data_IF_063669955979
#
_entry.id   IF_063669955979
#
_cell.length_a   1.000
_cell.length_b   1.000
_cell.length_c   1.000
_cell.angle_alpha   90.00
_cell.angle_beta   90.00
_cell.angle_gamma   90.00
#
_symmetry.space_group_name_H-M   'P 1'
#
loop_
_entity.id
_entity.type
_entity.pdbx_description
1 polymer ?
#
# COMPACT_ATOMS: atom_id res chain seq x y z
N UNK A 1 16.26 23.80 -40.75
CA UNK A 1 15.70 22.79 -40.62
C UNK A 1 15.01 22.62 -38.83
N UNK A 2 14.60 23.10 -38.36
CA UNK A 2 14.11 23.50 -37.07
C UNK A 2 12.83 23.25 -37.09
N UNK A 3 12.65 21.76 -36.08
CA UNK A 3 11.09 21.21 -35.97
C UNK A 3 10.55 22.45 -34.43
N UNK A 4 9.50 23.10 -34.69
CA UNK A 4 8.27 23.42 -33.60
C UNK A 4 8.01 22.51 -32.53
N UNK A 5 7.90 22.78 -31.19
CA UNK A 5 7.46 22.66 -30.20
C UNK A 5 5.55 22.66 -30.30
N UNK A 6 5.00 21.87 -30.22
CA UNK A 6 3.62 21.72 -30.29
C UNK A 6 3.40 22.32 -28.87
N UNK A 7 2.39 23.13 -28.87
CA UNK A 7 1.39 24.18 -27.62
C UNK A 7 0.30 22.85 -27.42
N UNK A 8 0.45 22.79 -26.01
CA UNK A 8 -0.88 22.30 -25.52
C UNK A 8 -2.20 23.21 -25.70
N UNK A 9 -3.18 22.21 -25.64
CA UNK A 9 -4.36 22.54 -25.73
C UNK A 9 -4.74 23.72 -24.85
N UNK A 10 -5.56 24.25 -24.63
CA UNK A 10 -6.82 24.75 -23.54
C UNK A 10 -7.66 24.29 -23.44
N UNK A 11 -8.22 24.33 -22.53
CA UNK A 11 -9.96 23.77 -22.34
C UNK A 11 -10.37 24.76 -21.94
N UNK A 12 -11.15 25.79 -22.25
CA UNK A 12 -12.31 26.78 -21.99
C UNK A 12 -13.54 25.77 -21.41
N UNK A 13 -13.41 26.32 -19.79
CA UNK A 13 -14.91 26.22 -19.49
C UNK A 13 -15.90 27.89 -19.77
N UNK A 14 -16.97 27.86 -20.08
CA UNK A 14 -17.92 29.14 -20.51
C UNK A 14 -18.09 29.50 -19.46
N UNK A 15 -18.57 30.86 -19.64
CA UNK A 15 -18.51 32.21 -18.87
C UNK A 15 -19.94 32.28 -17.66
N UNK A 16 -19.76 33.46 -17.05
CA UNK A 16 -20.81 33.81 -16.22
C UNK A 16 -20.41 34.91 -15.02
N UNK A 17 -19.87 35.86 -15.13
CA UNK A 17 -20.24 37.34 -14.88
C UNK A 17 -19.01 38.14 -15.21
N UNK A 18 -19.42 38.85 -16.50
CA UNK A 18 -18.50 40.20 -16.76
C UNK A 18 -18.36 41.36 -15.34
N UNK A 19 -16.71 41.48 -15.08
CA UNK A 19 -16.47 42.56 -14.30
C UNK A 19 -15.02 42.98 -14.93
N UNK A 20 -15.30 44.31 -15.13
CA UNK A 20 -14.02 45.04 -16.32
C UNK A 20 -13.08 44.80 -15.78
N UNK A 21 -11.80 44.18 -16.61
CA UNK A 21 -10.28 44.14 -16.38
C UNK A 21 -9.79 45.55 -16.83
N UNK A 22 -9.42 46.67 -15.52
CA UNK A 22 -8.51 47.32 -16.02
C UNK A 22 -7.09 46.73 -15.35
N UNK A 23 -6.11 47.07 -16.44
CA UNK A 23 -4.86 46.64 -16.45
C UNK A 23 -3.85 47.25 -15.51
N UNK A 24 -4.08 46.21 -14.12
CA UNK A 24 -3.06 46.30 -13.14
C UNK A 24 -2.32 44.93 -13.28
N UNK A 25 -0.55 45.26 -13.54
CA UNK A 25 0.25 44.49 -13.41
C UNK A 25 0.43 43.17 -12.84
N UNK A 26 1.18 42.45 -13.64
CA UNK A 26 0.81 40.94 -12.58
C UNK A 26 0.96 40.59 -11.62
N UNK A 27 0.01 40.13 -10.95
CA UNK A 27 -0.83 39.78 -9.41
C UNK A 27 0.41 39.44 -9.10
N UNK A 28 1.05 39.54 -7.55
CA UNK A 28 2.36 39.28 -7.02
C UNK A 28 2.14 37.81 -6.55
N UNK A 29 3.02 37.11 -6.88
CA UNK A 29 3.01 35.34 -6.79
C UNK A 29 2.76 35.09 -4.74
N UNK A 30 2.05 35.88 -4.23
CA UNK A 30 2.05 35.73 -2.60
C UNK A 30 0.64 35.77 -2.84
N UNK A 31 -0.52 35.79 -4.01
CA UNK A 31 -2.04 35.74 -3.60
C UNK A 31 -2.36 34.50 -3.18
N UNK A 32 -1.27 33.76 -4.02
CA UNK A 32 -1.72 32.20 -3.67
C UNK A 32 -0.52 31.16 -3.05
N UNK A 33 -0.26 31.88 -2.04
CA UNK A 33 0.05 31.20 -0.51
C UNK A 33 -1.47 30.90 -0.05
N UNK A 34 -2.06 29.40 -0.05
CA UNK A 34 -2.88 28.73 0.57
C UNK A 34 -2.58 28.47 1.84
N UNK A 35 -3.07 29.39 2.94
CA UNK A 35 -3.04 29.74 4.40
C UNK A 35 -2.47 28.47 5.33
N UNK A 36 -1.95 28.74 5.79
CA UNK A 36 -1.00 27.33 6.26
C UNK A 36 -1.85 26.99 7.20
N UNK A 37 -2.34 25.89 6.83
CA UNK A 37 -3.64 24.97 8.06
C UNK A 37 -2.25 24.64 9.25
N UNK A 38 -2.67 25.42 10.00
CA UNK A 38 -1.92 25.36 11.52
C UNK A 38 -2.44 24.05 12.05
N UNK A 39 -3.77 23.93 12.07
CA UNK A 39 -4.68 23.04 13.28
C UNK A 39 -5.61 21.85 11.78
N UNK A 40 -5.70 20.32 11.93
CA UNK A 40 -6.81 19.86 11.60
C UNK A 40 -7.32 18.71 12.58
N UNK A 41 -8.49 18.80 12.54
CA UNK A 41 -9.25 17.66 13.26
C UNK A 41 -10.12 17.11 12.45
N UNK A 42 -10.89 15.56 12.77
CA UNK A 42 -12.00 15.21 12.17
C UNK A 42 -13.27 15.95 11.30
N UNK A 43 -13.27 17.12 11.97
CA UNK A 43 -14.48 17.91 10.84
C UNK A 43 -13.71 18.49 10.06
N UNK A 44 -12.70 19.24 9.28
CA UNK A 44 -11.86 20.00 8.84
C UNK A 44 -10.82 19.03 7.63
N UNK A 45 -10.67 18.21 8.51
CA UNK A 45 -9.67 17.58 7.89
C UNK A 45 -10.07 15.89 8.69
N UNK A 46 -11.08 15.70 7.91
CA UNK A 46 -10.92 14.08 8.01
C UNK A 46 -10.41 13.16 7.25
N UNK A 47 -10.13 11.90 8.43
CA UNK A 47 -9.41 10.76 7.90
C UNK A 47 -9.37 10.80 6.54
N UNK A 48 -8.60 10.60 5.46
CA UNK A 48 -8.71 10.33 4.20
C UNK A 48 -7.58 9.07 4.30
N UNK A 49 -8.66 8.61 2.89
CA UNK A 49 -8.49 7.04 2.50
C UNK A 49 -7.79 7.12 1.12
N UNK A 50 -6.98 6.64 1.06
CA UNK A 50 -6.78 6.56 -0.81
C UNK A 50 -6.79 5.20 -0.88
N UNK A 51 -7.62 4.39 -1.85
CA UNK A 51 -8.34 3.57 -2.42
C UNK A 51 -7.16 2.97 -3.45
N UNK A 52 -6.89 1.64 -2.99
CA UNK A 52 -5.91 0.45 -3.28
C UNK A 52 -6.37 0.83 -5.00
N UNK A 53 -7.37 0.33 -5.23
CA UNK A 53 -8.44 0.31 -6.65
C UNK A 53 -9.40 1.62 -6.79
N UNK A 54 -8.97 2.43 -7.57
CA UNK A 54 -9.61 3.18 -7.72
C UNK A 54 -11.41 3.30 -7.95
N UNK A 55 -12.51 3.70 -6.94
CA UNK A 55 -13.58 3.40 -7.36
C UNK A 55 -14.45 2.92 -8.44
N UNK A 56 -13.96 3.66 -9.87
CA UNK A 56 -14.76 3.63 -11.22
C UNK A 56 -13.67 2.49 -11.98
N UNK A 57 -12.61 2.13 -11.61
CA UNK A 57 -11.98 0.80 -11.74
C UNK A 57 -12.88 -0.62 -11.48
N UNK A 58 -12.72 -0.26 -10.19
CA UNK A 58 -13.39 -1.48 -9.01
C UNK A 58 -15.16 -1.61 -9.52
N UNK A 59 -15.68 -0.68 -10.13
CA UNK A 59 -16.98 -1.28 -10.80
C UNK A 59 -17.34 -1.68 -11.84
N UNK A 60 -15.96 -1.95 -12.57
CA UNK A 60 -15.61 -2.65 -14.01
C UNK A 60 -15.19 -3.85 -13.39
N UNK A 61 -14.89 -3.93 -12.74
CA UNK A 61 -14.57 -5.39 -12.22
C UNK A 61 -15.32 -6.63 -11.89
N UNK A 62 -15.52 -7.59 -12.40
CA UNK A 62 -16.31 -9.04 -12.27
C UNK A 62 -16.29 -8.94 -10.72
N UNK A 63 -17.08 -9.82 -9.82
CA UNK A 63 -17.20 -9.78 -8.15
C UNK A 63 -15.92 -10.82 -7.81
N UNK A 64 -15.10 -11.51 -8.64
CA UNK A 64 -13.96 -11.88 -8.40
C UNK A 64 -12.41 -11.03 -8.22
N UNK A 65 -13.19 -10.12 -9.09
CA UNK A 65 -12.08 -8.82 -9.28
C UNK A 65 -11.47 -9.29 -10.38
N UNK A 66 -11.76 -10.18 -11.31
CA UNK A 66 -11.02 -11.08 -12.57
C UNK A 66 -11.35 -9.94 -13.58
N UNK A 67 -9.85 -9.15 -14.27
CA UNK A 67 -9.65 -8.17 -15.44
C UNK A 67 -9.92 -9.26 -16.92
N UNK A 68 -11.05 -8.47 -17.79
CA UNK A 68 -11.36 -9.33 -18.81
C UNK A 68 -10.34 -9.26 -19.88
N UNK A 69 -10.51 -10.36 -20.43
CA UNK A 69 -9.42 -10.79 -21.78
C UNK A 69 -8.21 -11.02 -21.22
N UNK A 70 -7.93 -11.75 -20.25
CA UNK A 70 -6.64 -11.88 -19.85
C UNK A 70 -5.75 -10.77 -19.86
N UNK A 71 -6.18 -9.89 -19.74
CA UNK A 71 -5.44 -8.15 -19.30
C UNK A 71 -5.08 -8.24 -17.86
N UNK A 72 -3.81 -7.31 -17.36
CA UNK A 72 -3.22 -7.14 -16.33
C UNK A 72 -4.12 -5.46 -16.09
N UNK A 73 -3.87 -5.52 -14.82
CA UNK A 73 -4.92 -4.04 -14.53
C UNK A 73 -4.99 -3.05 -14.76
N UNK A 74 -3.07 -2.43 -14.84
CA UNK A 74 -2.81 -1.22 -16.14
C UNK A 74 -3.68 -1.29 -16.91
N UNK A 75 -2.67 -1.83 -18.19
CA UNK A 75 -3.91 -1.77 -19.73
C UNK A 75 -5.07 -2.02 -19.27
N UNK A 76 -5.83 -2.41 -18.75
CA UNK A 76 -7.19 -2.29 -18.90
C UNK A 76 -7.86 -0.74 -18.25
N UNK A 77 -6.94 -0.63 -16.95
CA UNK A 77 -7.67 0.79 -16.43
C UNK A 77 -7.47 1.77 -17.74
N UNK A 78 -5.85 1.77 -18.63
CA UNK A 78 -5.85 2.39 -19.83
C UNK A 78 -6.66 2.74 -20.76
N UNK A 79 -6.67 1.27 -20.71
CA UNK A 79 -7.99 1.13 -21.91
C UNK A 79 -9.28 2.03 -21.57
N UNK A 80 -9.84 1.66 -20.58
CA UNK A 80 -11.10 2.24 -20.03
C UNK A 80 -11.26 3.69 -19.44
N UNK A 81 -10.11 4.24 -19.04
CA UNK A 81 -9.85 5.86 -19.07
C UNK A 81 -9.72 6.16 -20.79
N UNK A 82 -8.94 5.72 -21.66
CA UNK A 82 -9.45 6.01 -22.58
C UNK A 82 -11.02 6.02 -23.99
N UNK A 83 -11.44 4.70 -23.35
CA UNK A 83 -12.90 5.03 -23.85
C UNK A 83 -13.91 5.66 -23.40
N UNK A 84 -13.72 6.14 -21.81
CA UNK A 84 -14.51 7.45 -21.14
C UNK A 84 -14.43 8.52 -21.76
N UNK A 85 -12.98 9.22 -21.95
CA UNK A 85 -12.54 10.21 -22.46
C UNK A 85 -13.54 10.50 -23.89
N UNK A 86 -13.44 9.40 -24.54
CA UNK A 86 -13.69 9.84 -25.81
C UNK A 86 -15.51 9.39 -26.26
N UNK A 87 -16.14 9.03 -25.21
CA UNK A 87 -17.23 8.98 -25.13
C UNK A 87 -18.46 9.89 -25.38
N UNK A 88 -17.86 10.80 -25.32
CA UNK A 88 -18.87 12.66 -24.41
C UNK A 88 -19.83 12.53 -23.63
N UNK A 89 -21.01 11.36 -23.28
CA UNK A 89 -21.80 11.08 -22.20
C UNK A 89 -20.77 10.09 -21.18
N UNK A 90 -20.58 11.10 -19.69
CA UNK A 90 -20.17 10.32 -18.89
C UNK A 90 -21.25 9.43 -18.19
N UNK A 91 -21.45 8.10 -18.93
CA UNK A 91 -22.23 7.18 -17.91
C UNK A 91 -20.93 6.38 -17.26
N UNK A 92 -21.85 7.24 -15.80
CA UNK A 92 -20.91 6.48 -14.93
C UNK A 92 -20.33 4.92 -14.55
N UNK A 93 -19.10 4.83 -13.94
CA UNK A 93 -18.27 3.43 -14.18
C UNK A 93 -19.54 2.16 -13.46
N UNK A 94 -20.37 2.87 -12.53
CA UNK A 94 -21.01 1.53 -12.01
C UNK A 94 -22.76 1.47 -13.01
N UNK A 95 -23.06 2.62 -13.47
CA UNK A 95 -23.89 2.25 -14.38
C UNK A 95 -23.69 1.35 -15.85
N UNK A 96 -22.20 1.72 -16.30
CA UNK A 96 -21.96 0.71 -17.27
C UNK A 96 -21.87 -0.35 -16.49
N UNK A 97 -21.38 -0.83 -15.40
CA UNK A 97 -20.88 -2.17 -14.90
C UNK A 97 -22.02 -2.83 -14.72
N UNK A 98 -23.32 -2.06 -14.56
CA UNK A 98 -24.57 -3.41 -14.16
C UNK A 98 -25.41 -3.29 -15.87
N UNK A 99 -25.28 -2.22 -16.82
CA UNK A 99 -25.43 -3.01 -18.22
C UNK A 99 -24.77 -4.55 -18.59
N UNK A 100 -23.58 -4.15 -18.10
CA UNK A 100 -22.32 -4.99 -18.70
C UNK A 100 -22.89 -6.49 -18.29
N UNK A 101 -23.09 -6.96 -17.00
CA UNK A 101 -22.94 -7.36 -16.12
C UNK A 101 -24.12 -7.77 -15.27
N UNK A 102 -24.97 -8.84 -15.48
CA UNK A 102 -26.24 -8.98 -15.10
C UNK A 102 -26.49 -9.52 -13.72
N UNK A 103 -25.29 -10.27 -13.03
CA UNK A 103 -25.26 -10.46 -11.35
C UNK A 103 -24.40 -9.50 -10.87
N UNK A 104 -24.05 -8.29 -11.17
CA UNK A 104 -22.93 -6.76 -11.11
C UNK A 104 -23.13 -7.06 -9.28
N UNK A 105 -21.90 -7.56 -8.58
CA UNK A 105 -21.53 -7.42 -7.30
C UNK A 105 -20.32 -6.89 -6.93
N UNK A 106 -19.87 -5.52 -6.63
CA UNK A 106 -18.33 -5.31 -6.59
C UNK A 106 -18.26 -5.72 -5.52
N UNK A 107 -16.89 -6.60 -5.69
CA UNK A 107 -15.79 -6.86 -4.35
C UNK A 107 -15.54 -5.51 -3.87
N UNK A 108 -15.41 -5.68 -2.58
CA UNK A 108 -14.62 -4.46 -1.68
C UNK A 108 -13.94 -4.27 -2.02
N UNK A 109 -12.74 -3.30 -1.17
CA UNK A 109 -11.34 -2.99 -2.25
C UNK A 109 -10.86 -2.70 -0.52
N UNK A 110 -9.48 -2.20 -0.91
CA UNK A 110 -8.68 -2.12 0.21
C UNK A 110 -8.53 -0.67 0.18
N UNK A 111 -8.41 -0.03 1.39
CA UNK A 111 -8.00 1.63 1.26
C UNK A 111 -6.95 1.45 2.66
N UNK A 112 -5.69 2.77 2.29
CA UNK A 112 -5.07 2.68 2.92
C UNK A 112 -5.19 4.19 3.86
N UNK A 113 -5.11 4.71 4.98
CA UNK A 113 -4.53 5.82 5.67
C UNK A 113 -3.87 5.89 6.95
N UNK A 114 -3.12 7.05 7.23
CA UNK A 114 -2.61 7.04 8.34
C UNK A 114 -3.64 6.81 9.99
N UNK A 115 -3.14 6.37 10.51
CA UNK A 115 -3.95 6.05 12.20
C UNK A 115 -5.42 7.03 12.61
N UNK A 116 -5.94 6.20 12.42
CA UNK A 116 -7.82 6.58 13.12
C UNK A 116 -7.19 7.14 14.72
N UNK A 117 -7.83 8.45 14.72
CA UNK A 117 -8.14 9.44 15.88
C UNK A 117 -6.08 9.90 15.97
N UNK A 118 -5.72 9.80 15.22
CA UNK A 118 -4.26 10.29 15.25
C UNK A 118 -3.94 11.80 15.30
N UNK A 119 -3.21 12.13 16.87
CA UNK A 119 -2.85 13.22 16.91
C UNK A 119 -1.25 13.37 17.32
N UNK A 120 -0.85 14.27 17.12
CA UNK A 120 0.41 14.54 16.67
C UNK A 120 0.75 16.52 16.74
N UNK A 121 1.59 16.81 16.81
CA UNK A 121 2.29 18.23 17.00
C UNK A 121 1.65 18.60 17.63
N UNK A 122 1.22 18.41 19.23
CA UNK A 122 0.09 18.94 19.59
C UNK A 122 0.70 20.96 20.52
N UNK A 123 1.76 21.04 20.34
CA UNK A 123 2.88 21.73 21.13
C UNK A 123 2.58 23.16 19.55
N UNK A 124 2.17 22.58 18.46
CA UNK A 124 1.91 23.71 17.37
C UNK A 124 2.68 23.31 16.17
N UNK A 125 2.67 24.06 15.50
CA UNK A 125 2.83 23.61 13.97
C UNK A 125 4.55 22.88 13.67
N UNK A 126 5.05 22.10 13.21
CA UNK A 126 6.45 22.04 12.97
C UNK A 126 6.88 21.89 11.49
N UNK A 127 7.68 22.38 10.96
CA UNK A 127 8.48 22.58 9.34
C UNK A 127 7.28 22.87 8.23
N UNK A 128 6.36 23.56 8.66
CA UNK A 128 4.95 24.02 7.75
C UNK A 128 3.94 22.63 7.82
N UNK A 129 4.28 21.77 8.68
CA UNK A 129 3.08 21.00 8.85
C UNK A 129 2.40 20.83 9.94
N UNK A 130 1.01 21.46 10.05
CA UNK A 130 -0.03 21.21 10.67
C UNK A 130 -0.44 20.24 12.40
N UNK A 131 -0.65 20.91 13.63
CA UNK A 131 -1.39 20.18 14.59
C UNK A 131 -2.33 19.19 14.07
N UNK A 132 -2.40 18.09 14.63
CA UNK A 132 -3.29 17.13 13.84
C UNK A 132 -3.80 16.50 15.11
N UNK A 133 -5.30 16.73 15.25
CA UNK A 133 -5.82 16.12 16.80
C UNK A 133 -7.24 15.90 16.12
N UNK A 134 -7.21 14.47 15.89
CA UNK A 134 -8.32 13.88 15.13
C UNK A 134 -9.10 12.84 16.27
N UNK A 135 -10.13 12.46 16.59
CA UNK A 135 -11.15 12.21 17.14
C UNK A 135 -11.21 10.55 16.44
N UNK A 136 -11.03 9.51 17.91
CA UNK A 136 -11.29 7.98 17.28
C UNK A 136 -12.51 7.77 16.55
N UNK A 137 -13.79 8.12 17.29
CA UNK A 137 -14.95 7.69 17.22
C UNK A 137 -15.75 8.62 15.67
N UNK A 138 -15.07 9.68 15.66
CA UNK A 138 -15.74 9.98 13.89
C UNK A 138 -14.76 9.84 13.33
N UNK A 139 -13.24 8.94 13.25
CA UNK A 139 -12.51 8.64 12.40
C UNK A 139 -13.70 7.59 12.10
N UNK A 140 -13.55 6.55 13.05
CA UNK A 140 -14.61 4.78 12.62
C UNK A 140 -16.03 5.00 12.00
N UNK A 141 -16.78 6.37 12.75
CA UNK A 141 -17.94 6.65 11.99
C UNK A 141 -17.35 6.95 10.24
N UNK A 142 -16.48 7.49 10.21
CA UNK A 142 -16.70 8.47 8.69
C UNK A 142 -15.76 6.55 7.70
N UNK A 143 -15.08 5.99 8.62
CA UNK A 143 -14.98 4.41 8.14
C UNK A 143 -15.91 3.80 7.52
N UNK A 144 -17.03 3.25 8.94
CA UNK A 144 -18.22 2.69 8.24
C UNK A 144 -19.10 3.51 7.09
N UNK A 145 -19.02 4.69 7.20
CA UNK A 145 -20.42 5.09 5.91
C UNK A 145 -19.25 5.16 4.90
N UNK A 146 -17.98 4.70 4.38
CA UNK A 146 -16.94 4.17 3.38
C UNK A 146 -17.51 2.84 3.40
N UNK A 147 -18.26 2.43 4.15
CA UNK A 147 -17.97 0.37 3.82
C UNK A 147 -17.07 0.21 4.41
N UNK A 148 -16.18 0.39 5.64
CA UNK A 148 -15.40 -0.33 6.11
C UNK A 148 -15.64 -1.15 7.31
N UNK A 149 -15.94 -2.70 6.74
CA UNK A 149 -15.61 -3.45 7.93
C UNK A 149 -14.96 -4.23 8.62
N UNK A 150 -13.54 -3.37 8.21
CA UNK A 150 -12.11 -4.61 8.88
C UNK A 150 -10.93 -2.95 9.29
N UNK A 151 -9.47 -3.21 9.88
CA UNK A 151 -8.96 -2.74 9.66
C UNK A 151 -7.73 -3.50 10.28
N UNK A 152 -6.74 -3.18 9.19
CA UNK A 152 -5.77 -4.06 9.56
C UNK A 152 -4.19 -2.84 10.54
N UNK A 153 -4.28 -3.49 11.73
CA UNK A 153 -3.63 -2.16 12.60
C UNK A 153 -1.86 -2.76 12.39
N UNK A 154 -0.96 -2.31 11.51
CA UNK A 154 0.60 -2.51 11.71
C UNK A 154 0.92 -1.94 12.85
N UNK A 155 0.26 -0.93 13.84
CA UNK A 155 1.00 -0.73 14.56
C UNK A 155 1.06 -1.29 16.35
N UNK A 156 2.36 -0.81 16.97
CA UNK A 156 2.50 -1.60 18.37
C UNK A 156 1.19 -0.70 19.07
N UNK A 157 1.36 -1.16 20.49
CA UNK A 157 0.23 -0.27 21.58
C UNK A 157 1.10 0.61 21.79
N UNK A 158 2.38 0.77 21.65
CA UNK A 158 3.18 2.21 22.64
C UNK A 158 2.91 3.12 21.36
N UNK A 159 3.10 2.87 19.64
CA UNK A 159 2.87 4.04 19.15
C UNK A 159 1.16 4.19 18.76
N UNK A 160 0.77 3.31 18.87
CA UNK A 160 -0.89 3.89 19.26
C UNK A 160 -0.59 4.51 20.23
N UNK A 161 -0.54 4.39 21.46
CA UNK A 161 -0.81 5.32 22.58
C UNK A 161 -0.04 6.86 22.74
N UNK A 162 1.35 6.86 21.79
CA UNK A 162 1.80 8.18 21.60
C UNK A 162 1.33 8.91 20.48
N UNK A 163 0.45 8.18 19.93
CA UNK A 163 -0.28 9.05 18.64
C UNK A 163 -2.09 9.26 19.35
N UNK A 164 -2.16 9.02 20.29
CA UNK A 164 -3.30 9.62 21.42
C UNK A 164 -4.17 8.55 21.25
N UNK A 165 -4.41 7.37 20.29
CA UNK A 165 -4.95 6.20 20.11
C UNK A 165 -5.11 5.17 20.97
N UNK A 166 -4.51 4.97 22.51
CA UNK A 166 -4.52 3.52 23.18
C UNK A 166 -5.12 2.74 22.77
N UNK A 167 -5.14 1.64 22.19
CA UNK A 167 -5.10 0.17 22.20
C UNK A 167 -6.40 0.11 22.13
N UNK A 168 -6.94 0.02 23.86
CA UNK A 168 -7.88 -0.35 24.55
C UNK A 168 -9.38 0.92 23.89
N UNK A 169 -9.45 1.83 23.96
CA UNK A 169 -10.04 3.24 23.57
C UNK A 169 -10.02 2.81 22.00
N UNK A 170 -8.87 2.60 21.19
CA UNK A 170 -8.88 2.20 19.88
C UNK A 170 -10.34 1.09 19.48
N UNK A 171 -10.06 -0.40 19.77
CA UNK A 171 -10.62 -1.09 19.63
C UNK A 171 -12.25 -1.20 20.16
N UNK A 172 -12.40 -0.38 20.99
CA UNK A 172 -13.90 0.02 21.94
C UNK A 172 -14.48 1.01 20.65
N UNK A 173 -13.99 2.14 20.02
CA UNK A 173 -14.02 3.12 19.19
C UNK A 173 -14.61 1.93 17.49
N UNK A 174 -13.77 0.91 17.68
CA UNK A 174 -13.70 0.16 16.39
C UNK A 174 -15.21 -0.85 16.39
N UNK A 175 -15.20 -1.42 17.59
CA UNK A 175 -16.56 -2.57 17.99
C UNK A 175 -17.84 -1.35 17.67
N UNK A 176 -17.23 -0.50 18.44
CA UNK A 176 -19.14 0.66 18.25
C UNK A 176 -19.10 0.81 17.50
N UNK A 177 -18.39 0.36 15.97
CA UNK A 177 -19.29 1.07 14.68
C UNK A 177 -19.32 -0.09 13.58
N UNK A 178 -18.85 -1.28 14.46
CA UNK A 178 -19.01 -3.02 13.53
C UNK A 178 -17.66 -2.80 12.73
N UNK A 179 -17.09 -2.23 13.22
CA UNK A 179 -15.19 -2.53 12.33
C UNK A 179 -14.19 -3.41 13.20
N UNK A 180 -14.02 -4.70 12.46
CA UNK A 180 -12.87 -5.35 13.14
C UNK A 180 -11.43 -5.36 13.07
N UNK A 181 -10.67 -5.00 14.14
CA UNK A 181 -9.17 -5.16 13.95
C UNK A 181 -8.65 -6.18 14.28
N UNK A 182 -7.56 -6.37 13.21
CA UNK A 182 -6.30 -7.28 12.98
C UNK A 182 -5.27 -6.47 13.22
N UNK A 183 -4.56 -6.97 14.13
CA UNK A 183 -3.31 -6.78 14.86
C UNK A 183 -2.01 -7.34 13.84
N UNK A 184 -1.60 -6.63 13.13
CA UNK A 184 0.11 -7.00 12.42
C UNK A 184 1.30 -6.32 12.60
N UNK A 185 1.87 -6.24 14.43
CA UNK A 185 2.76 -4.79 14.65
C UNK A 185 3.53 -5.16 13.61
N UNK A 186 4.20 -3.96 13.30
CA UNK A 186 5.67 -4.34 12.80
C UNK A 186 6.80 -2.79 12.97
N UNK A 187 7.67 -3.10 12.94
CA UNK A 187 8.94 -1.98 13.44
C UNK A 187 8.52 -0.98 12.35
N UNK A 188 8.74 0.52 13.36
CA UNK A 188 8.94 1.66 11.93
C UNK A 188 9.73 1.03 10.96
N UNK A 189 9.48 0.82 9.51
CA UNK A 189 10.45 0.76 8.61
C UNK A 189 10.65 -0.67 8.12
N UNK A 190 10.01 -1.55 9.00
CA UNK A 190 10.18 -3.25 9.15
C UNK A 190 8.84 -3.19 8.33
N UNK A 191 8.53 -5.12 7.81
CA UNK A 191 7.87 -5.54 7.12
C UNK A 191 7.02 -6.94 8.07
N UNK A 192 6.25 -7.64 7.54
CA UNK A 192 5.48 -8.65 8.40
C UNK A 192 6.92 -9.67 8.67
N UNK A 193 6.32 -10.69 9.79
CA UNK A 193 7.32 -11.52 10.08
C UNK A 193 7.87 -12.81 9.38
N UNK A 194 6.02 -12.74 8.61
CA UNK A 194 6.45 -13.85 7.62
C UNK A 194 5.48 -13.73 6.28
N UNK A 195 5.70 -14.10 5.15
CA UNK A 195 4.95 -14.78 3.88
C UNK A 195 4.19 -15.56 4.33
N UNK A 196 3.95 -16.45 5.36
CA UNK A 196 3.43 -17.14 5.76
C UNK A 196 2.36 -16.43 6.66
N UNK A 197 2.81 -15.78 8.07
CA UNK A 197 1.80 -14.70 8.24
C UNK A 197 0.82 -13.87 7.69
N UNK A 198 1.46 -13.08 6.70
CA UNK A 198 0.93 -12.16 5.85
C UNK A 198 0.07 -12.33 4.86
N UNK A 199 0.14 -13.90 4.48
CA UNK A 199 -0.84 -14.63 3.64
C UNK A 199 -2.21 -15.19 4.51
N UNK A 200 -2.12 -15.59 5.96
CA UNK A 200 -3.52 -16.03 6.40
C UNK A 200 -3.75 -14.67 6.69
N UNK A 201 -3.31 -13.20 7.00
CA UNK A 201 -3.90 -11.88 7.07
C UNK A 201 -4.85 -11.73 5.84
N UNK A 202 -4.03 -12.09 4.75
CA UNK A 202 -4.84 -12.02 3.72
C UNK A 202 -6.05 -12.66 3.52
N UNK A 203 -6.24 -13.82 4.05
CA UNK A 203 -7.06 -14.75 4.03
C UNK A 203 -8.50 -14.12 4.62
N UNK A 204 -7.97 -13.61 5.62
CA UNK A 204 -9.12 -12.66 6.49
C UNK A 204 -9.16 -11.25 5.91
N UNK A 205 -8.21 -10.90 4.79
CA UNK A 205 -8.91 -9.42 3.96
C UNK A 205 -9.85 -10.09 2.44
N UNK A 206 -9.77 -11.20 1.96
CA UNK A 206 -10.63 -11.79 0.81
C UNK A 206 -11.60 -12.44 1.32
N UNK A 207 -11.88 -12.87 2.39
CA UNK A 207 -13.11 -13.40 3.05
C UNK A 207 -13.66 -11.63 3.21
N UNK A 208 -13.81 -10.80 3.60
CA UNK A 208 -14.16 -8.99 3.85
C UNK A 208 -14.47 -9.11 2.44
N UNK A 209 -13.25 -8.75 1.39
CA UNK A 209 -13.69 -8.33 0.43
C UNK A 209 -14.68 -9.16 -0.32
N UNK A 210 -14.90 -10.28 -0.34
CA UNK A 210 -15.50 -10.97 -1.05
C UNK A 210 -17.19 -11.16 -1.00
N UNK A 211 -17.14 -10.44 0.34
CA UNK A 211 -18.93 -9.88 1.06
C UNK A 211 -18.80 -8.52 -0.01
N UNK A 212 -18.32 -7.74 -0.42
CA UNK A 212 -18.41 -6.18 -0.54
C UNK A 212 -17.55 -5.50 -0.26
N UNK A 213 -17.78 -5.96 1.30
CA UNK A 213 -16.94 -4.74 2.25
C UNK A 213 -15.63 -4.54 2.11
N UNK A 214 -15.50 -3.68 2.78
CA UNK A 214 -14.39 -3.11 2.70
C UNK A 214 -12.88 -3.02 3.89
N UNK A 215 -11.90 -3.20 3.70
CA UNK A 215 -10.74 -3.17 4.49
C UNK A 215 -9.83 -2.28 4.24
N UNK A 216 -9.35 -1.35 5.56
CA UNK A 216 -8.62 -0.72 5.52
C UNK A 216 -7.08 -0.97 6.29
N UNK A 217 -6.54 -0.90 5.71
CA UNK A 217 -4.85 -0.55 6.44
C UNK A 217 -3.95 0.37 6.75
N UNK A 218 -3.70 0.66 7.95
CA UNK A 218 -2.64 2.11 8.35
C UNK A 218 -1.31 1.73 9.10
N UNK A 219 -1.07 2.44 9.34
CA UNK A 219 0.25 2.77 9.89
C UNK A 219 0.29 3.81 10.66
N UNK A 220 1.32 4.30 11.19
CA UNK A 220 1.45 5.92 11.63
C UNK A 220 0.65 6.93 10.35
N UNK A 221 1.66 6.70 8.99
CA UNK A 221 1.68 7.58 7.88
C UNK A 221 0.53 6.88 6.82
N UNK A 222 0.31 5.95 6.93
CA UNK A 222 0.03 4.69 5.94
C UNK A 222 0.71 4.84 4.51
N UNK A 223 2.10 4.94 4.19
CA UNK A 223 2.87 4.98 3.82
C UNK A 223 4.12 3.93 3.45
N UNK A 224 4.94 3.19 4.24
CA UNK A 224 5.64 2.06 4.54
C UNK A 224 4.69 0.82 4.78
N UNK A 225 4.99 0.40 5.95
CA UNK A 225 3.70 -0.58 6.59
C UNK A 225 2.43 -1.31 6.16
N UNK A 226 1.98 0.48 6.12
CA UNK A 226 -0.06 -0.66 4.91
C UNK A 226 0.21 -0.60 3.63
N UNK A 227 1.83 -0.09 2.86
CA UNK A 227 1.65 -0.19 1.70
C UNK A 227 2.46 -1.53 1.33
N UNK A 228 3.04 -2.04 2.27
CA UNK A 228 3.71 -3.69 1.95
C UNK A 228 2.01 -4.83 1.92
N UNK A 229 1.28 -4.15 3.18
CA UNK A 229 -0.02 -5.11 3.14
C UNK A 229 -0.63 -4.72 1.53
N UNK A 230 -0.91 -3.69 1.51
CA UNK A 230 -1.82 -3.26 0.31
C UNK A 230 -0.92 -3.79 -0.84
N UNK A 231 0.14 -3.77 -1.07
CA UNK A 231 1.46 -4.30 -2.29
C UNK A 231 1.20 -6.19 -2.30
N UNK A 232 1.19 -6.42 -1.45
CA UNK A 232 1.05 -8.68 -0.40
C UNK A 232 -0.51 -8.90 -1.17
N UNK A 233 -1.46 -7.75 -0.66
CA UNK A 233 -2.88 -8.22 -1.13
C UNK A 233 -2.89 -8.15 -2.99
N UNK A 234 -2.66 -7.04 -3.58
CA UNK A 234 -2.81 -7.22 -5.19
C UNK A 234 -1.64 -8.41 -5.72
N UNK A 235 -0.56 -8.51 -5.68
CA UNK A 235 -0.08 -9.75 -5.71
C UNK A 235 -0.71 -10.83 -5.97
N UNK A 236 -1.34 -10.78 -4.87
CA UNK A 236 -2.13 -12.66 -4.29
C UNK A 236 -3.77 -12.70 -5.39
N UNK A 237 -3.77 -11.03 -6.08
CA UNK A 237 -5.07 -10.96 -6.49
C UNK A 237 -4.57 -11.12 -8.34
N UNK A 238 -3.14 -11.18 -8.96
CA UNK A 238 -2.23 -11.79 -9.87
C UNK A 238 -2.95 -10.38 -11.03
N UNK A 239 -3.27 -8.99 -10.17
CA UNK A 239 -3.43 -7.90 -11.63
C UNK A 239 -2.82 -7.52 -12.13
N UNK A 240 -1.05 -7.65 -11.52
CA UNK A 240 -0.12 -6.96 -11.98
C UNK A 240 1.15 -8.23 -12.50
N UNK A 241 2.11 -7.67 -13.21
CA UNK A 241 2.95 -8.76 -14.31
C UNK A 241 3.56 -9.05 -13.04
N UNK A 242 4.10 -7.99 -12.11
CA UNK A 242 5.43 -8.41 -11.04
C UNK A 242 4.96 -7.40 -10.02
N UNK A 243 6.22 -7.56 -9.00
CA UNK A 243 5.81 -6.66 -7.93
C UNK A 243 6.46 -5.26 -8.07
N UNK A 244 7.45 -5.19 -9.33
CA UNK A 244 7.79 -3.35 -9.18
C UNK A 244 6.54 -2.61 -10.01
N UNK A 245 5.30 -3.18 -10.76
CA UNK A 245 4.50 -2.96 -11.23
C UNK A 245 3.51 -2.94 -9.99
N UNK A 246 2.87 -3.42 -9.10
CA UNK A 246 2.81 -3.23 -7.63
C UNK A 246 2.74 -1.93 -6.64
N UNK A 247 4.43 -2.16 -6.91
CA UNK A 247 5.01 -1.14 -6.38
C UNK A 247 4.71 0.57 -7.15
N UNK A 248 4.99 0.87 -7.79
CA UNK A 248 4.36 1.46 -8.65
C UNK A 248 3.33 2.34 -8.29
N UNK A 249 2.37 1.54 -8.95
CA UNK A 249 0.43 0.95 -8.71
C UNK A 249 0.28 1.93 -7.10
N UNK A 250 1.00 1.35 -6.52
CA UNK A 250 0.93 1.63 -4.64
C UNK A 250 1.33 3.14 -4.27
N UNK A 251 2.43 3.06 -4.63
CA UNK A 251 3.21 4.94 -4.66
C UNK A 251 2.08 5.72 -5.89
N UNK A 252 1.16 5.70 -6.66
CA UNK A 252 0.74 6.47 -7.53
C UNK A 252 -0.76 6.55 -6.66
N UNK A 253 -0.84 5.57 -6.30
CA UNK A 253 -2.82 6.13 -5.58
C UNK A 253 -2.66 6.70 -3.44
N UNK A 254 -1.13 6.57 -2.45
CA UNK A 254 -0.48 6.99 -2.11
C UNK A 254 0.35 8.13 -1.89
N UNK A 255 1.18 7.76 -2.33
CA UNK A 255 2.44 8.67 -2.20
C UNK A 255 3.63 8.16 -3.13
N UNK A 256 4.21 9.09 -3.60
CA UNK A 256 5.77 8.28 -4.43
C UNK A 256 6.97 8.07 -3.07
N UNK A 257 6.52 8.29 -2.04
CA UNK A 257 7.45 7.28 -1.14
C UNK A 257 6.96 6.37 -0.67
N UNK A 258 5.53 5.66 -0.66
CA UNK A 258 5.19 4.18 -0.42
C UNK A 258 6.15 3.28 -0.77
N UNK A 259 6.48 2.33 0.47
CA UNK A 259 7.36 1.66 0.27
C UNK A 259 8.73 2.46 0.94
N UNK A 260 9.03 2.12 2.01
CA UNK A 260 10.27 3.27 2.52
C UNK A 260 11.46 2.56 2.37
N UNK A 261 11.56 1.41 3.10
CA UNK A 261 13.09 0.61 3.28
C UNK A 261 13.17 -0.71 2.03
N UNK A 262 14.49 -0.57 2.00
CA UNK A 262 14.68 -1.79 0.87
C UNK A 262 14.17 -3.02 1.50
N UNK A 263 14.05 -3.50 2.67
CA UNK A 263 13.32 -4.47 3.41
C UNK A 263 12.26 -4.72 2.85
N UNK A 264 11.33 -3.77 3.01
CA UNK A 264 10.06 -3.79 2.07
C UNK A 264 9.81 -3.86 1.01
N UNK A 265 10.57 -3.62 -0.12
CA UNK A 265 10.84 -4.06 -0.92
C UNK A 265 10.82 -5.14 -1.34
N UNK A 266 12.13 -5.90 -0.84
CA UNK A 266 12.51 -7.05 -1.03
C UNK A 266 11.13 -8.00 -0.14
N UNK A 267 10.85 -7.40 0.96
CA UNK A 267 9.20 -8.28 1.46
C UNK A 267 8.55 -8.52 0.18
N UNK A 268 8.10 -7.66 -0.40
CA UNK A 268 6.97 -7.39 -1.85
C UNK A 268 7.30 -8.29 -2.92
N UNK A 269 8.57 -8.18 -2.96
CA UNK A 269 9.80 -9.15 -4.05
C UNK A 269 9.80 -10.61 -3.87
N UNK A 270 9.91 -10.81 -2.86
CA UNK A 270 10.19 -12.43 -1.84
C UNK A 270 8.49 -12.59 -1.97
N UNK A 271 7.37 -12.10 -1.20
CA UNK A 271 5.87 -12.38 -1.71
C UNK A 271 5.24 -12.35 -2.67
N UNK A 272 5.78 -12.18 -3.70
CA UNK A 272 5.46 -12.20 -5.29
C UNK A 272 6.15 -13.97 -5.41
N UNK A 273 7.15 -14.23 -5.09
CA UNK A 273 7.59 -15.12 -5.48
C UNK A 273 6.58 -16.72 -4.93
N UNK A 274 6.29 -16.18 -3.05
CA UNK A 274 5.65 -16.95 -2.29
C UNK A 274 3.96 -17.31 -2.74
N UNK A 275 3.58 -16.35 -3.66
CA UNK A 275 2.13 -16.49 -4.42
C UNK A 275 2.15 -17.25 -5.43
N UNK A 276 3.75 -17.57 -5.95
CA UNK A 276 3.69 -18.21 -7.64
C UNK A 276 3.45 -19.64 -7.23
N UNK A 277 3.74 -20.07 -5.83
CA UNK A 277 4.19 -21.70 -5.38
C UNK A 277 4.92 -22.42 -6.37
N UNK A 278 4.57 -23.89 -5.78
CA UNK A 278 6.27 -24.46 -6.60
C UNK A 278 7.78 -24.46 -6.16
N UNK A 279 8.75 -24.44 -6.52
CA UNK A 279 10.15 -23.98 -6.82
C UNK A 279 9.76 -22.40 -6.33
N UNK A 280 9.15 -21.80 -6.31
CA UNK A 280 9.38 -20.04 -6.38
C UNK A 280 8.85 -19.95 -4.79
N UNK A 281 8.48 -20.67 -4.18
CA UNK A 281 8.30 -20.88 -2.91
C UNK A 281 9.13 -21.01 -2.18
N UNK A 282 9.90 -22.04 -2.53
CA UNK A 282 11.33 -22.05 -1.89
C UNK A 282 12.51 -21.06 -2.39
N UNK A 283 12.22 -20.39 -3.44
CA UNK A 283 13.47 -19.42 -3.91
C UNK A 283 12.71 -18.22 -2.79
N UNK A 284 11.23 -17.73 -2.56
CA UNK A 284 11.12 -16.82 -1.48
C UNK A 284 11.75 -17.22 -0.11
N UNK A 285 11.84 -17.97 0.12
CA UNK A 285 12.81 -18.29 1.35
C UNK A 285 14.09 -17.56 1.84
N UNK A 286 14.64 -17.27 0.40
CA UNK A 286 15.50 -16.60 0.85
C UNK A 286 15.69 -15.82 1.12
N UNK A 287 14.46 -14.71 0.67
CA UNK A 287 14.31 -13.35 0.89
C UNK A 287 14.02 -13.43 2.43
N UNK A 288 12.75 -13.88 2.69
CA UNK A 288 12.69 -13.87 4.03
C UNK A 288 13.53 -14.40 5.33
N UNK A 289 14.88 -14.98 5.14
CA UNK A 289 16.05 -15.55 5.62
C UNK A 289 16.95 -13.74 5.44
N UNK A 290 17.10 -13.29 4.28
CA UNK A 290 17.89 -11.59 4.31
C UNK A 290 17.58 -10.99 5.15
N UNK A 291 15.80 -10.48 4.89
CA UNK A 291 15.06 -10.18 6.31
C UNK A 291 15.45 -10.26 7.16
N UNK A 292 15.35 -11.45 7.96
CA UNK A 292 15.27 -11.36 9.19
C UNK A 292 16.91 -11.40 9.24
N UNK A 293 18.06 -11.83 9.02
CA UNK A 293 19.28 -11.42 9.28
C UNK A 293 19.75 -9.84 9.88
N UNK A 294 18.93 -8.76 8.87
CA UNK A 294 19.44 -7.44 8.91
C UNK A 294 18.22 -6.68 9.81
N UNK A 295 16.96 -7.62 10.37
CA UNK A 295 16.18 -7.14 11.45
C UNK A 295 16.92 -8.20 12.73
N UNK A 296 16.73 -6.88 13.61
CA UNK A 296 17.21 -8.06 14.94
C UNK A 296 15.60 -7.83 15.18
N UNK A 297 15.28 -8.75 15.67
CA UNK A 297 13.70 -9.33 16.17
C UNK A 297 13.55 -9.51 17.45
N UNK A 298 14.75 -9.39 18.72
CA UNK A 298 14.99 -9.38 19.94
C UNK A 298 13.93 -8.47 20.54
N UNK A 299 13.43 -8.91 21.50
CA UNK A 299 12.77 -7.70 22.60
C UNK A 299 13.50 -6.67 23.02
N UNK A 300 14.82 -6.81 23.04
CA UNK A 300 15.37 -5.32 23.32
C UNK A 300 15.21 -4.70 22.02
N UNK A 301 15.84 -5.21 21.07
CA UNK A 301 15.74 -4.60 19.61
C UNK A 301 14.48 -4.09 19.21
N UNK A 302 13.20 -5.04 19.22
CA UNK A 302 11.73 -4.23 18.94
C UNK A 302 11.51 -3.28 20.39
N UNK A 303 12.05 -3.24 21.82
CA UNK A 303 11.86 -1.85 22.68
C UNK A 303 12.45 -1.12 22.07
N UNK A 304 14.08 -1.11 21.66
CA UNK A 304 14.59 0.08 21.92
C UNK A 304 14.05 0.44 19.73
N UNK A 305 13.19 -0.07 18.68
CA UNK A 305 12.53 0.21 17.60
C UNK A 305 11.29 1.28 17.92
N UNK A 306 10.43 0.53 18.99
CA UNK A 306 9.57 1.12 19.75
C UNK A 306 10.03 2.73 20.03
N UNK A 307 10.30 2.41 21.36
CA UNK A 307 11.40 3.66 21.92
C UNK A 307 12.18 5.19 20.82
N UNK A 308 12.70 4.19 19.80
CA UNK A 308 13.25 5.47 18.72
C UNK A 308 11.79 5.92 18.07
N UNK A 309 10.89 4.93 17.62
CA UNK A 309 9.49 5.61 17.11
C UNK A 309 9.11 6.86 18.06
N UNK A 310 8.82 6.48 19.77
CA UNK A 310 8.89 7.66 20.47
C UNK A 310 9.32 8.76 20.34
N UNK A 311 10.47 8.56 20.40
CA UNK A 311 11.39 9.79 20.38
C UNK A 311 11.35 10.66 19.13
N UNK A 312 11.20 9.94 17.52
CA UNK A 312 10.83 10.47 16.84
C UNK A 312 9.64 11.40 16.60
N UNK A 313 8.44 10.65 17.18
CA UNK A 313 7.57 11.76 17.50
C UNK A 313 8.01 13.01 18.73
N UNK A 314 8.80 12.99 19.31
CA UNK A 314 9.58 13.77 20.38
C UNK A 314 10.47 14.51 19.76
N UNK A 315 11.47 14.20 18.71
CA UNK A 315 12.18 15.05 17.94
C UNK A 315 11.80 15.51 16.77
N UNK A 316 10.83 15.39 16.22
CA UNK A 316 9.81 16.09 15.52
C UNK A 316 8.74 17.47 16.48
N UNK A 317 9.16 17.42 18.22
CA UNK A 317 8.99 18.62 18.77
C UNK A 317 10.42 19.43 19.21
N UNK A 318 11.68 18.79 19.10
CA UNK A 318 12.95 19.29 19.55
C UNK A 318 13.40 20.12 18.00
N UNK A 319 13.53 19.24 16.64
CA UNK A 319 14.10 19.85 15.70
C UNK A 319 13.61 21.28 14.65
N UNK A 320 12.49 21.85 16.26
CA UNK A 320 12.47 22.97 15.33
C UNK A 320 12.70 24.40 16.32
N UNK A 321 14.08 23.96 17.10
CA UNK A 321 14.91 24.90 17.62
C UNK A 321 16.23 25.71 16.87
N UNK A 322 17.00 24.79 16.31
CA UNK A 322 18.40 24.78 15.86
C UNK A 322 18.06 24.36 14.22
N UNK A 323 18.06 25.10 13.49
CA UNK A 323 18.85 25.17 11.75
C UNK A 323 18.64 26.10 11.53
N UNK A 324 18.91 27.60 11.91
CA UNK A 324 19.40 28.21 10.89
C UNK A 324 20.70 28.13 10.07
N UNK A 325 21.34 27.89 9.11
CA UNK A 325 22.10 28.30 8.86
C UNK A 325 22.67 26.34 7.86
N UNK A 326 23.56 27.12 6.76
CA UNK A 326 23.86 26.30 5.66
C UNK A 326 23.02 24.80 4.79
N UNK A 327 22.83 25.48 3.69
CA UNK A 327 22.61 24.39 2.99
C UNK A 327 23.56 24.47 2.28
N UNK A 328 23.89 22.68 1.72
CA UNK A 328 23.87 21.67 0.56
C UNK A 328 23.64 20.48 0.07
N UNK A 329 23.40 19.96 -1.05
CA UNK A 329 23.63 18.53 -1.85
C UNK A 329 23.71 17.66 -0.89
N UNK A 330 23.00 16.58 -1.18
CA UNK A 330 22.98 15.72 -2.15
C UNK A 330 21.70 14.56 -2.64
N UNK A 331 21.04 14.44 -3.81
CA UNK A 331 20.71 13.25 -4.15
C UNK A 331 21.66 12.61 -4.80
N UNK A 332 21.05 10.74 -4.15
CA UNK A 332 21.98 9.61 -5.08
C UNK A 332 20.41 8.75 -4.97
N UNK A 333 20.15 8.32 -5.35
CA UNK A 333 19.37 7.21 -6.31
C UNK A 333 19.91 6.89 -7.60
N UNK A 334 19.72 5.26 -7.48
CA UNK A 334 19.72 4.69 -8.89
C UNK A 334 21.20 3.64 -9.40
N UNK A 335 21.57 2.99 -8.78
CA UNK A 335 22.35 2.07 -9.63
C UNK A 335 22.72 0.66 -8.57
N UNK A 336 21.66 -0.02 -8.48
CA UNK A 336 21.62 -1.67 -7.70
C UNK A 336 20.69 -2.83 -7.40
N UNK A 337 19.99 -2.54 -8.13
CA UNK A 337 18.89 -3.61 -8.05
C UNK A 337 19.13 -4.74 -9.59
N UNK A 338 19.95 -4.46 -10.02
CA UNK A 338 19.71 -5.23 -11.42
C UNK A 338 21.40 -6.67 -11.38
N UNK A 339 21.68 -7.05 -10.96
CA UNK A 339 22.93 -7.86 -10.40
C UNK A 339 22.09 -9.19 -9.29
N UNK A 340 21.11 -9.76 -9.61
CA UNK A 340 20.51 -11.29 -9.08
C UNK A 340 20.23 -11.86 -10.05
N UNK A 341 20.01 -11.54 -11.13
CA UNK A 341 19.55 -12.57 -12.18
C UNK A 341 20.22 -12.99 -13.19
N UNK A 342 21.69 -12.83 -13.28
CA UNK A 342 22.32 -13.08 -14.19
C UNK A 342 23.62 -13.95 -13.87
N UNK A 343 23.12 -15.20 -13.11
CA UNK A 343 24.14 -16.53 -13.68
C UNK A 343 23.68 -17.76 -13.05
N UNK A 344 22.63 -18.51 -14.14
CA UNK A 344 22.74 -19.50 -13.99
C UNK A 344 22.31 -20.05 -15.62
N UNK A 345 23.09 -19.95 -16.69
CA UNK A 345 22.63 -21.04 -17.86
C UNK A 345 23.43 -22.14 -17.58
N UNK A 346 22.19 -23.16 -17.14
CA UNK A 346 22.70 -24.74 -17.18
C UNK A 346 22.46 -25.29 -18.93
N UNK A 347 23.61 -25.58 -19.40
CA UNK A 347 23.77 -26.08 -20.20
C UNK A 347 22.43 -27.62 -20.08
N UNK A 348 22.13 -27.57 -21.37
CA UNK A 348 21.30 -29.00 -21.98
C UNK A 348 21.81 -30.19 -22.57
N UNK A 349 22.20 -31.10 -21.65
CA UNK A 349 22.32 -32.72 -22.36
C UNK A 349 21.39 -33.44 -21.37
N UNK A 350 21.02 -34.46 -22.20
CA UNK A 350 19.78 -35.66 -22.42
C UNK A 350 19.89 -36.14 -21.53
N UNK A 351 18.87 -37.11 -20.38
CA UNK A 351 18.92 -38.05 -19.55
C UNK A 351 18.09 -39.06 -19.98
N UNK A 352 19.39 -40.50 -20.10
CA UNK A 352 18.66 -41.50 -19.90
C UNK A 352 18.41 -41.80 -19.13
N UNK A 353 17.22 -43.13 -18.92
CA UNK A 353 16.25 -43.43 -17.73
C UNK A 353 17.25 -44.44 -16.56
N UNK A 354 17.22 -44.25 -15.65
CA UNK A 354 17.85 -44.84 -14.67
C UNK A 354 16.66 -46.28 -13.78
N UNK A 355 17.61 -47.65 -14.16
CA UNK A 355 17.21 -48.45 -13.60
C UNK A 355 17.39 -49.10 -11.70
N UNK A 356 16.67 -49.47 -11.26
CA UNK A 356 16.90 -49.46 -9.88
C UNK A 356 17.82 -50.67 -9.28
N UNK A 357 18.36 -50.42 -7.71
CA UNK A 357 19.08 -50.93 -7.26
C UNK A 357 19.24 -52.53 -6.93
N UNK A 358 20.27 -53.05 -7.08
CA UNK A 358 20.05 -54.88 -6.76
C UNK A 358 21.05 -54.45 -5.16
N UNK A 359 19.66 -54.90 -4.04
CA UNK A 359 20.57 -55.23 -3.08
C UNK A 359 20.61 -57.29 -2.86
N UNK A 360 22.25 -57.74 -2.73
CA UNK A 360 21.72 -59.03 -2.58
C UNK A 360 21.48 -59.16 -0.85
N UNK A 361 21.01 -60.67 -0.32
CA UNK A 361 21.23 -60.61 0.83
C UNK A 361 20.65 -62.34 0.13
N UNK A 362 21.87 -63.00 0.71
CA UNK A 362 21.90 -64.85 0.60
C UNK A 362 21.74 -65.54 1.52
N UNK A 363 20.17 -66.23 1.81
CA UNK A 363 20.14 -67.21 2.63
C UNK A 363 19.93 -68.77 1.77
N UNK A 364 20.89 -69.61 2.23
CA UNK A 364 20.41 -70.86 1.03
C UNK A 364 19.31 -71.69 1.73
N UNK A 365 18.92 -72.78 0.80
CA UNK A 365 18.47 -74.10 0.94
C UNK A 365 16.93 -74.54 2.02
N UNK A 366 16.18 -74.83 1.03
CA UNK A 366 15.68 -76.05 1.18
C UNK A 366 14.21 -76.73 1.49
N UNK A 367 13.03 -76.97 1.10
CA UNK A 367 12.13 -78.18 1.09
C UNK A 367 11.34 -77.83 2.13
N UNK A 368 9.94 -77.90 0.95
CA UNK A 368 8.87 -79.29 1.42
C UNK A 368 8.39 -79.01 2.93
N UNK A 369 6.92 -78.14 2.86
CA UNK A 369 6.08 -79.18 2.28
C UNK A 369 4.43 -78.43 2.41
#
# INVERSE_FOLDING_TARGET
MSFPIEDKAHIQVAEGASYGYQSEGPVPVSYYKSKSVIFKDSISHPINVSWIIPPWIGALLESDMTVPNNMFLIPYAQREAEAMQKTEIVEDAVTRAKRIYTNWRPRGNLGLSSCPGKKVRLDGPVNGRAKIVRDLDLDFDRLQKLGFTRVICCLFDEELELLGSPFPKYLEAANSHGVDVIRIPMVEGSTPYSFAEMDCILDKMDETTRKGENVLAHCRGGVGRAAVVACCWLLRLRYFRDHREVIEWVRAQRSPKAIETKEQAQFVAGFHLWTLGGENRVSSKLYEVEIMRRIDWSESNMAMARADAAAKNEHGHRNGVEQQGNGHKESIMDSEITSISSTTTISSRQAEPISPPSHTMSVPDRTSS
#
